data_IF_830506992624
#
_entry.id   IF_830506992624
#
_cell.length_a   1.000
_cell.length_b   1.000
_cell.length_c   1.000
_cell.angle_alpha   90.00
_cell.angle_beta   90.00
_cell.angle_gamma   90.00
#
_symmetry.space_group_name_H-M   'P 1'
#
loop_
_entity.id
_entity.type
_entity.pdbx_description
1 polymer ?
#
# COMPACT_ATOMS: atom_id res chain seq x y z
N UNK A 1 -23.51 -7.40 -2.00
CA UNK A 1 -23.07 -9.19 -1.71
C UNK A 1 -21.80 -9.54 -2.95
N UNK A 2 -20.76 -10.50 -2.29
CA UNK A 2 -19.24 -10.30 -3.16
C UNK A 2 -20.17 -11.41 -4.13
N UNK A 3 -19.72 -11.18 -5.44
CA UNK A 3 -19.77 -12.38 -6.70
C UNK A 3 -18.83 -12.60 -7.44
N UNK A 4 -18.49 -13.99 -7.08
CA UNK A 4 -17.21 -14.62 -8.15
C UNK A 4 -17.30 -14.19 -9.62
N UNK A 5 -18.13 -14.29 -9.98
CA UNK A 5 -18.32 -14.02 -11.63
C UNK A 5 -18.33 -12.49 -11.89
N UNK A 6 -18.91 -11.99 -11.10
CA UNK A 6 -18.11 -10.38 -11.62
C UNK A 6 -16.62 -10.22 -11.09
N UNK A 7 -16.34 -10.68 -9.96
CA UNK A 7 -14.68 -10.31 -9.54
C UNK A 7 -13.81 -11.20 -10.67
N UNK A 8 -14.01 -12.42 -11.39
CA UNK A 8 -13.28 -13.03 -12.26
C UNK A 8 -13.48 -11.75 -13.69
N UNK A 9 -14.47 -11.50 -13.64
CA UNK A 9 -14.24 -10.40 -15.10
C UNK A 9 -14.15 -9.27 -14.95
N UNK A 10 -14.23 -8.60 -13.68
CA UNK A 10 -14.17 -7.54 -13.29
C UNK A 10 -12.65 -6.66 -13.57
N UNK A 11 -12.38 -5.76 -14.92
CA UNK A 11 -11.49 -4.73 -15.15
C UNK A 11 -10.65 -4.27 -13.88
N UNK A 12 -9.25 -4.74 -14.02
CA UNK A 12 -8.83 -3.48 -13.00
C UNK A 12 -7.48 -3.22 -13.49
N UNK A 13 -7.12 -1.67 -13.60
CA UNK A 13 -6.22 -1.04 -13.83
C UNK A 13 -5.24 -1.14 -13.03
N UNK A 14 -4.43 -1.23 -13.51
CA UNK A 14 -2.49 -0.71 -12.34
C UNK A 14 -1.90 0.31 -12.91
N UNK A 15 -1.64 0.53 -11.64
CA UNK A 15 -1.07 1.66 -11.50
C UNK A 15 0.25 1.96 -10.46
N UNK A 16 1.47 3.03 -10.96
CA UNK A 16 2.46 3.29 -9.67
C UNK A 16 1.53 4.16 -8.57
N UNK A 17 2.42 4.30 -7.58
CA UNK A 17 2.13 5.32 -6.10
C UNK A 17 1.65 6.31 -6.41
N UNK A 18 0.18 6.86 -6.10
CA UNK A 18 -0.42 7.94 -6.56
C UNK A 18 -0.36 8.75 -5.23
N UNK A 19 -1.42 9.84 -5.17
CA UNK A 19 -1.45 10.37 -3.90
C UNK A 19 -1.53 10.08 -2.57
N UNK A 20 -2.83 9.08 -2.64
CA UNK A 20 -3.19 8.13 -1.78
C UNK A 20 -2.90 6.67 -1.92
N UNK A 21 -2.75 6.27 -0.90
CA UNK A 21 -2.68 4.50 -0.60
C UNK A 21 -3.90 4.08 -0.08
N UNK A 22 -4.62 2.73 -0.35
CA UNK A 22 -5.73 2.05 0.33
C UNK A 22 -5.41 0.85 1.02
N UNK A 23 -5.18 0.38 2.33
CA UNK A 23 -5.16 -1.08 2.70
C UNK A 23 -6.83 -1.26 3.19
N UNK A 24 -7.07 -2.41 1.92
CA UNK A 24 -8.55 -2.89 2.54
C UNK A 24 -8.91 -3.57 3.62
N UNK A 25 -10.14 -3.70 4.44
CA UNK A 25 -10.09 -4.11 5.56
C UNK A 25 -9.91 -5.82 5.51
N UNK A 26 -10.35 -6.74 6.66
CA UNK A 26 -10.20 -8.33 6.66
C UNK A 26 -11.03 -8.43 5.99
N UNK A 27 -12.30 -8.16 5.78
CA UNK A 27 -13.36 -8.48 5.73
C UNK A 27 -13.45 -8.84 3.85
N UNK A 28 -12.93 -7.58 3.34
CA UNK A 28 -12.47 -7.39 1.81
C UNK A 28 -11.11 -8.23 1.39
N UNK A 29 -10.41 -8.58 2.57
CA UNK A 29 -9.36 -9.61 1.95
C UNK A 29 -10.03 -11.00 2.19
N UNK A 30 -10.75 -11.58 2.78
CA UNK A 30 -11.37 -12.89 2.83
C UNK A 30 -12.68 -13.10 1.98
N UNK A 31 -12.98 -11.94 1.27
CA UNK A 31 -14.09 -12.23 0.64
C UNK A 31 -13.03 -12.48 -0.56
N UNK A 32 -11.96 -12.19 -0.98
CA UNK A 32 -11.09 -11.80 -2.05
C UNK A 32 -11.50 -11.24 -3.63
N UNK A 33 -12.47 -10.10 -3.08
CA UNK A 33 -12.80 -8.92 -3.50
C UNK A 33 -11.86 -7.91 -4.44
N UNK A 34 -11.32 -8.68 -4.76
CA UNK A 34 -9.86 -7.40 -5.12
C UNK A 34 -9.69 -6.51 -6.09
N UNK A 35 -10.28 -6.95 -7.56
CA UNK A 35 -10.58 -6.74 -8.51
C UNK A 35 -12.15 -5.09 -8.40
N UNK A 36 -13.28 -6.00 -7.98
CA UNK A 36 -14.15 -5.51 -8.12
C UNK A 36 -14.39 -4.33 -7.17
N UNK A 37 -13.56 -4.34 -5.48
CA UNK A 37 -13.54 -3.46 -4.88
C UNK A 37 -12.56 -1.90 -5.74
N UNK A 38 -11.60 -2.45 -6.32
CA UNK A 38 -10.56 -1.51 -7.61
C UNK A 38 -11.59 -0.62 -8.26
N UNK A 39 -12.72 -1.55 -9.03
CA UNK A 39 -13.35 -0.96 -9.81
C UNK A 39 -14.70 -0.28 -9.15
N UNK A 40 -15.11 -0.86 -7.86
CA UNK A 40 -15.97 -0.40 -7.65
C UNK A 40 -15.74 1.80 -7.36
N UNK A 41 -14.45 1.66 -6.76
CA UNK A 41 -14.13 2.69 -5.74
C UNK A 41 -13.37 3.74 -6.72
N UNK A 42 -12.94 2.97 -8.01
CA UNK A 42 -12.38 3.74 -9.17
C UNK A 42 -10.79 3.41 -9.18
N UNK A 43 -10.35 2.88 -7.97
CA UNK A 43 -9.11 3.10 -7.58
C UNK A 43 -7.92 2.03 -8.67
N UNK A 44 -6.81 2.42 -8.74
CA UNK A 44 -5.87 1.81 -9.18
C UNK A 44 -5.13 0.49 -8.29
N UNK A 45 -4.61 -0.48 -8.57
CA UNK A 45 -4.41 -1.69 -8.17
C UNK A 45 -2.62 -1.61 -8.06
N UNK A 46 -1.62 -1.27 -6.83
CA UNK A 46 -0.32 -1.82 -7.40
C UNK A 46 0.42 -2.46 -8.19
N UNK A 47 -0.13 -3.77 -7.57
CA UNK A 47 0.30 -4.95 -8.55
C UNK A 47 -0.87 -5.82 -8.67
N UNK A 48 -1.41 -7.20 -9.49
CA UNK A 48 -2.40 -8.09 -9.33
C UNK A 48 -2.18 -8.78 -7.95
N UNK A 49 -0.77 -9.10 -7.36
CA UNK A 49 -0.56 -9.88 -5.93
C UNK A 49 -0.03 -8.64 -4.91
N UNK A 50 -0.53 -7.43 -5.07
CA UNK A 50 -0.22 -6.30 -4.05
C UNK A 50 -1.79 -6.08 -3.92
N UNK A 51 -2.29 -6.36 -2.68
CA UNK A 51 -3.75 -5.80 -2.43
C UNK A 51 -3.86 -4.85 -1.74
N UNK A 52 -3.68 -3.91 -2.42
CA UNK A 52 -3.37 -2.17 -2.27
C UNK A 52 -3.60 -1.64 -3.39
N UNK A 53 -4.72 -0.24 -2.71
CA UNK A 53 -4.93 0.77 -4.25
C UNK A 53 -4.49 1.70 -4.07
N UNK A 54 -5.08 2.68 -4.69
CA UNK A 54 -4.05 4.06 -5.12
C UNK A 54 -5.12 4.94 -6.28
N UNK A 55 -4.62 6.09 -5.68
CA UNK A 55 -5.87 7.27 -6.25
C UNK A 55 -4.78 8.42 -6.22
N UNK A 56 -5.23 9.10 -7.04
CA UNK A 56 -4.79 10.82 -6.58
C UNK A 56 -5.52 11.81 -6.36
N UNK A 57 -6.90 11.36 -6.24
CA UNK A 57 -7.54 12.25 -4.85
C UNK A 57 -8.74 11.12 -3.90
N UNK A 58 -9.00 12.06 -2.61
CA UNK A 58 -8.77 11.32 -1.42
C UNK A 58 -10.56 10.50 -1.91
N UNK A 59 -10.55 9.31 -1.68
CA UNK A 59 -12.07 8.27 -1.47
C UNK A 59 -12.14 8.17 0.02
N UNK A 60 -13.16 9.07 0.76
CA UNK A 60 -13.22 8.93 2.09
C UNK A 60 -13.83 7.58 2.45
N UNK A 61 -14.80 7.07 1.76
CA UNK A 61 -15.73 6.03 2.44
C UNK A 61 -14.92 4.69 2.04
N UNK A 62 -13.50 4.78 1.71
CA UNK A 62 -13.15 3.60 1.52
C UNK A 62 -13.13 2.19 2.59
N UNK A 63 -13.09 1.29 2.69
CA UNK A 63 -13.49 0.06 3.44
C UNK A 63 -12.50 -0.54 4.16
N UNK A 64 -11.29 0.24 5.02
CA UNK A 64 -10.13 0.01 5.44
C UNK A 64 -9.41 1.11 5.73
N UNK A 65 -7.94 0.97 5.84
CA UNK A 65 -7.15 1.89 5.66
C UNK A 65 -6.82 3.30 5.03
N UNK A 66 -6.72 4.24 5.15
CA UNK A 66 -6.17 5.23 3.99
C UNK A 66 -4.95 6.23 4.69
N UNK A 67 -3.93 6.09 3.32
CA UNK A 67 -2.85 6.66 3.72
C UNK A 67 -2.67 7.70 2.81
N UNK A 68 -1.79 9.07 2.77
CA UNK A 68 -1.19 9.91 2.14
C UNK A 68 0.17 9.78 1.74
N UNK A 69 0.33 9.33 0.84
CA UNK A 69 1.99 9.43 0.40
C UNK A 69 2.42 10.90 0.12
N UNK A 70 3.91 9.82 1.14
CA UNK A 70 4.30 11.64 1.70
C UNK A 70 6.18 11.56 1.12
N UNK A 71 6.61 10.17 0.62
CA UNK A 71 7.82 10.02 -0.64
C UNK A 71 7.44 8.56 -0.92
N UNK A 72 8.46 8.00 -2.15
CA UNK A 72 8.38 7.02 -2.57
C UNK A 72 9.72 6.83 -3.37
N UNK A 73 10.25 5.80 -2.60
CA UNK A 73 12.17 5.53 -2.93
C UNK A 73 12.29 4.03 -3.46
N UNK A 74 12.99 3.91 -4.78
CA UNK A 74 13.29 2.65 -5.19
C UNK A 74 14.20 1.35 -4.21
N UNK A 75 13.27 0.03 -3.76
CA UNK A 75 13.85 -0.46 -3.20
C UNK A 75 15.94 -0.74 -3.81
N UNK A 76 16.81 0.06 -3.31
CA UNK A 76 17.82 -0.28 -3.14
C UNK A 76 18.84 0.10 -2.04
N UNK A 77 19.92 -0.31 -1.92
CA UNK A 77 20.61 0.29 -0.77
C UNK A 77 20.96 1.64 -0.75
N UNK A 78 21.00 2.28 -1.95
CA UNK A 78 21.10 3.85 -1.60
C UNK A 78 19.46 4.81 -1.10
N UNK A 79 18.56 3.64 -2.17
CA UNK A 79 17.06 3.87 -1.47
C UNK A 79 17.14 3.91 0.19
N UNK A 80 17.19 2.53 0.71
CA UNK A 80 16.99 2.79 2.20
C UNK A 80 18.26 3.71 3.39
N UNK A 81 18.71 4.08 2.47
CA UNK A 81 20.32 5.02 3.34
C UNK A 81 19.13 6.46 3.05
N UNK A 82 19.03 6.73 1.98
CA UNK A 82 18.46 8.73 1.52
C UNK A 82 17.00 8.27 2.47
N UNK A 83 16.37 7.19 2.78
CA UNK A 83 15.26 7.87 3.44
C UNK A 83 14.88 8.11 4.63
N UNK A 84 14.37 9.33 4.29
CA UNK A 84 14.38 10.16 5.78
C UNK A 84 12.53 10.28 6.39
N UNK A 85 12.86 9.64 7.67
CA UNK A 85 11.16 10.10 8.40
C UNK A 85 11.03 11.41 8.73
N UNK A 86 10.17 11.87 8.46
CA UNK A 86 9.82 13.16 9.05
C UNK A 86 9.17 12.98 10.46
N UNK A 87 9.07 11.26 11.13
CA UNK A 87 9.00 10.33 12.20
C UNK A 87 9.80 9.84 12.83
N UNK A 88 9.89 10.28 14.10
CA UNK A 88 10.61 9.06 15.14
C UNK A 88 10.63 7.84 15.62
N UNK A 89 9.21 7.46 15.34
CA UNK A 89 8.06 6.06 15.16
C UNK A 89 8.06 6.45 13.95
N UNK A 90 7.68 4.91 13.07
CA UNK A 90 6.85 4.20 12.36
C UNK A 90 6.57 2.99 12.36
N UNK A 91 4.84 2.81 12.42
CA UNK A 91 4.49 1.69 11.80
C UNK A 91 5.53 0.84 10.68
N UNK A 92 5.67 -0.26 10.39
CA UNK A 92 6.77 -0.80 9.27
C UNK A 92 5.90 -2.02 8.48
N UNK A 93 5.39 -2.03 7.16
CA UNK A 93 4.13 -2.35 6.62
C UNK A 93 5.23 -3.44 5.28
N UNK A 94 5.05 -4.47 5.07
CA UNK A 94 5.45 -5.30 3.80
C UNK A 94 4.34 -5.93 2.93
N UNK A 95 4.31 -5.57 2.10
CA UNK A 95 3.06 -6.21 1.10
C UNK A 95 3.48 -6.39 -0.29
N UNK A 96 3.71 -8.19 -0.24
CA UNK A 96 4.46 -8.67 -1.74
C UNK A 96 5.65 -7.88 -2.28
N UNK A 97 6.76 -8.42 -1.02
CA UNK A 97 7.95 -7.79 -0.93
C UNK A 97 9.11 -8.57 -0.50
N UNK A 98 9.87 -8.38 -0.51
CA UNK A 98 11.09 -9.48 -0.25
C UNK A 98 11.57 -9.88 0.98
N UNK A 99 11.34 -8.55 1.76
CA UNK A 99 11.40 -8.36 2.90
C UNK A 99 10.42 -8.06 3.77
N UNK A 100 10.88 -9.30 5.01
CA UNK A 100 9.39 -9.22 6.01
C UNK A 100 9.00 -8.02 7.12
N UNK A 101 8.07 -7.32 6.94
CA UNK A 101 8.39 -6.19 8.16
C UNK A 101 9.34 -5.66 9.08
N UNK A 102 9.28 -7.01 10.31
CA UNK A 102 10.20 -6.65 11.26
C UNK A 102 11.98 -6.99 10.75
N UNK A 103 12.00 -7.31 9.36
CA UNK A 103 13.33 -6.97 8.87
C UNK A 103 13.47 -5.72 8.21
N UNK A 104 12.20 -5.17 7.15
CA UNK A 104 12.28 -3.77 6.94
C UNK A 104 12.67 -3.11 8.45
N UNK A 105 12.24 -2.93 9.40
CA UNK A 105 11.92 -2.05 10.44
C UNK A 105 13.52 -1.95 10.97
N UNK A 106 14.01 -3.25 11.15
CA UNK A 106 15.68 -3.17 11.54
C UNK A 106 16.38 -2.57 10.57
N UNK A 107 16.53 -3.05 9.40
CA UNK A 107 17.21 -1.85 8.67
C UNK A 107 17.18 -1.07 8.06
N UNK A 108 15.89 -0.33 8.12
CA UNK A 108 15.27 0.80 8.77
C UNK A 108 16.31 1.77 9.60
N UNK A 109 16.20 1.59 10.97
CA UNK A 109 16.28 1.40 12.47
C UNK A 109 15.51 2.27 13.01
N UNK A 110 14.14 1.94 12.83
CA UNK A 110 13.00 2.77 13.13
C UNK A 110 12.65 1.85 14.42
N UNK A 111 11.72 2.87 14.85
CA UNK A 111 10.82 2.41 16.07
C UNK A 111 9.94 2.17 15.75
N UNK A 112 8.76 0.76 16.09
CA UNK A 112 7.21 0.91 16.60
C UNK A 112 7.07 2.31 16.76
N UNK A 113 5.61 2.65 16.53
CA UNK A 113 4.92 3.81 16.60
C UNK A 113 3.96 4.04 15.33
N UNK A 114 3.13 5.20 16.06
CA UNK A 114 1.44 5.13 14.81
C UNK A 114 1.82 6.46 14.05
N UNK A 115 3.21 7.47 14.47
CA UNK A 115 2.73 8.79 13.97
C UNK A 115 2.87 9.08 12.42
N UNK A 116 3.76 7.69 11.54
CA UNK A 116 3.80 7.16 10.20
C UNK A 116 3.28 5.92 9.79
N UNK A 117 3.81 6.05 8.38
CA UNK A 117 3.94 4.49 8.04
C UNK A 117 5.18 4.62 7.10
N UNK A 118 5.88 3.60 6.82
CA UNK A 118 6.64 2.76 6.05
C UNK A 118 6.34 1.28 5.31
N UNK A 119 6.43 1.44 4.41
CA UNK A 119 5.83 0.56 3.98
C UNK A 119 7.01 0.20 2.50
N UNK A 120 7.57 -1.85 2.28
CA UNK A 120 7.88 -2.18 1.41
C UNK A 120 6.66 -2.70 0.56
N UNK A 121 6.61 -2.41 -0.88
CA UNK A 121 5.82 -3.04 -1.66
C UNK A 121 5.87 -3.26 -3.06
N UNK A 122 5.66 -4.28 -3.58
CA UNK A 122 5.81 -4.38 -4.68
C UNK A 122 4.74 -3.47 -6.47
N UNK A 123 5.00 -2.58 -6.95
CA UNK A 123 4.61 -1.92 -7.48
C UNK A 123 5.15 -2.36 -9.34
N UNK A 124 3.83 -2.67 -9.92
CA UNK A 124 4.66 -3.22 -11.46
C UNK A 124 5.57 -4.05 -11.34
N UNK A 125 6.77 -3.91 -12.13
CA UNK A 125 7.77 -4.88 -12.16
C UNK A 125 8.91 -4.70 -10.96
N UNK A 126 8.80 -3.18 -10.13
CA UNK A 126 9.77 -2.62 -9.40
C UNK A 126 9.45 -3.13 -7.51
N UNK A 127 10.30 -2.69 -7.09
CA UNK A 127 10.23 -3.30 -5.69
C UNK A 127 10.48 -1.92 -5.29
N UNK A 128 9.10 -0.80 -3.92
CA UNK A 128 9.42 0.40 -3.86
C UNK A 128 9.11 0.42 -2.06
N UNK A 129 9.75 1.29 -1.45
CA UNK A 129 9.76 2.32 -0.08
C UNK A 129 9.27 3.37 0.03
N UNK A 130 7.69 3.10 0.29
CA UNK A 130 6.55 4.46 0.90
C UNK A 130 6.72 5.07 1.75
N UNK A 131 6.90 5.82 2.50
CA UNK A 131 6.58 6.95 3.41
C UNK A 131 5.35 7.93 3.60
N UNK A 132 4.37 7.66 4.12
CA UNK A 132 2.92 7.98 4.74
C UNK A 132 2.63 8.06 5.66
N UNK A 133 1.48 9.21 5.79
CA UNK A 133 0.96 9.37 7.12
C UNK A 133 -0.58 8.95 6.84
N UNK A 134 -1.21 8.52 7.59
CA UNK A 134 -2.75 8.05 8.24
C UNK A 134 -3.55 9.51 7.75
N UNK A 135 -4.64 8.87 7.27
CA UNK A 135 -5.84 9.74 6.94
C UNK A 135 -7.02 9.58 7.84
N UNK A 136 -7.38 8.05 7.81
CA UNK A 136 -8.55 7.19 8.02
C UNK A 136 -7.81 5.77 9.01
#
# INVERSE_FOLDING_TARGET
>A
MFDPEEEATAEVTLAGVQTYLYDPNVAVTKAGAFKTVAARYGLGKLHVNTHLYTSAKLVEDFPGRTFRVLEVLPFSSKGLKSLRLPFAKAHVMSKNFPLEAAELQKRLKQKEGEQGLVMGVTVGSGKVLVVAERVN
#
